data_IF_737439681668
#
_entry.id   IF_737439681668
#
_cell.length_a   1.000
_cell.length_b   1.000
_cell.length_c   1.000
_cell.angle_alpha   90.00
_cell.angle_beta   90.00
_cell.angle_gamma   90.00
#
_symmetry.space_group_name_H-M   'P 1'
#
loop_
_entity.id
_entity.type
_entity.pdbx_description
1 polymer ?
#
# COMPACT_ATOMS: atom_id res chain seq x y z
N UNK A 1 8.55 -5.14 14.48
CA UNK A 1 7.86 -6.82 14.95
C UNK A 1 7.40 -7.46 13.39
N UNK A 2 7.92 -8.27 13.25
CA UNK A 2 7.36 -9.09 11.98
C UNK A 2 6.28 -9.76 11.85
N UNK A 3 5.31 -9.67 11.13
CA UNK A 3 4.13 -10.16 10.76
C UNK A 3 4.19 -11.67 11.12
N UNK A 4 2.80 -12.02 11.30
CA UNK A 4 2.43 -13.23 11.64
C UNK A 4 2.68 -13.93 10.38
N UNK A 5 3.57 -15.54 9.55
CA UNK A 5 3.76 -16.02 8.99
C UNK A 5 2.55 -16.17 8.61
N UNK A 6 1.40 -16.51 8.51
CA UNK A 6 -0.40 -16.38 7.90
C UNK A 6 0.03 -15.34 7.42
N UNK A 7 -0.24 -13.90 8.11
CA UNK A 7 -0.80 -12.95 7.70
C UNK A 7 0.16 -12.39 6.47
N UNK A 8 1.77 -12.65 6.49
CA UNK A 8 2.60 -12.93 5.51
C UNK A 8 2.07 -13.37 3.85
N UNK A 9 1.59 -14.47 4.04
CA UNK A 9 1.41 -15.43 3.29
C UNK A 9 -0.19 -14.33 2.46
N UNK A 10 -1.18 -14.07 3.06
CA UNK A 10 -2.51 -13.73 3.01
C UNK A 10 -1.71 -12.63 2.47
N UNK A 11 -0.83 -11.96 2.76
CA UNK A 11 -0.50 -10.17 1.94
C UNK A 11 0.50 -10.45 0.31
N UNK A 12 1.31 -11.72 0.74
CA UNK A 12 1.74 -12.24 -0.55
C UNK A 12 0.77 -12.30 -1.81
N UNK A 13 -0.32 -12.86 -1.34
CA UNK A 13 -0.89 -13.02 -2.52
C UNK A 13 -1.53 -11.85 -3.65
N UNK A 14 -1.73 -10.59 -2.97
CA UNK A 14 -1.83 -9.39 -3.30
C UNK A 14 -0.59 -8.80 -4.18
N UNK A 15 0.30 -8.97 -3.99
CA UNK A 15 1.53 -8.80 -4.06
C UNK A 15 1.42 -8.42 -6.05
N UNK A 16 1.04 -9.15 -6.76
CA UNK A 16 0.69 -8.96 -8.33
C UNK A 16 -0.04 -7.74 -8.51
N UNK A 17 -1.59 -8.03 -7.79
CA UNK A 17 -2.41 -7.45 -7.99
C UNK A 17 -1.63 -5.79 -7.46
N UNK A 18 -0.38 -5.76 -6.45
CA UNK A 18 -0.04 -3.89 -6.14
C UNK A 18 0.98 -3.89 -7.16
N UNK A 19 1.41 -4.40 -8.37
CA UNK A 19 2.50 -3.89 -9.39
C UNK A 19 1.33 -3.44 -10.17
N UNK A 20 0.40 -4.28 -10.97
CA UNK A 20 -0.53 -3.71 -11.28
C UNK A 20 -1.02 -2.60 -11.36
N UNK A 21 -1.53 -2.56 -9.94
CA UNK A 21 -2.14 -1.28 -9.60
C UNK A 21 -1.29 -0.08 -10.00
N UNK A 22 -0.50 -0.39 -9.69
CA UNK A 22 1.37 0.97 -9.23
C UNK A 22 1.28 1.36 -10.42
N UNK A 23 1.20 0.38 -11.48
CA UNK A 23 1.83 0.77 -12.76
C UNK A 23 0.58 1.31 -13.97
N UNK A 24 -0.22 0.99 -13.66
CA UNK A 24 -1.89 1.52 -14.29
C UNK A 24 -2.44 2.23 -13.78
N UNK A 25 -2.79 2.93 -12.71
CA UNK A 25 -3.72 3.73 -11.65
C UNK A 25 -3.76 4.91 -11.99
N UNK A 26 -4.20 5.56 -12.81
CA UNK A 26 -4.61 7.33 -12.99
C UNK A 26 -5.52 7.74 -12.01
N UNK A 27 -6.24 6.87 -10.94
CA UNK A 27 -6.62 7.51 -9.66
C UNK A 27 -5.04 7.94 -8.77
N UNK A 28 -5.47 9.09 -8.21
CA UNK A 28 -4.37 9.59 -7.65
C UNK A 28 -4.69 8.57 -5.89
N UNK A 29 -3.27 8.81 -5.19
CA UNK A 29 -3.52 7.90 -3.87
C UNK A 29 -4.23 8.83 -2.83
N UNK A 30 -4.62 8.45 -1.43
CA UNK A 30 -5.15 9.21 -0.47
C UNK A 30 -3.09 9.43 -0.13
N UNK A 31 -3.38 10.65 0.09
CA UNK A 31 -2.08 11.01 0.83
C UNK A 31 -1.91 11.58 2.25
N UNK A 32 -1.70 10.38 3.30
CA UNK A 32 -0.98 10.33 4.96
C UNK A 32 0.12 11.31 5.10
N UNK A 33 0.09 12.43 5.81
CA UNK A 33 1.09 12.51 6.74
C UNK A 33 1.16 12.36 7.91
N UNK A 34 2.71 11.46 7.98
CA UNK A 34 3.25 10.96 9.15
C UNK A 34 3.26 12.13 10.15
N UNK A 35 2.75 11.68 11.37
CA UNK A 35 2.88 12.26 12.68
C UNK A 35 3.94 12.42 13.44
N UNK A 36 4.55 11.56 12.99
CA UNK A 36 6.09 11.18 13.89
C UNK A 36 7.52 11.80 13.09
N UNK A 37 7.44 11.28 11.20
CA UNK A 37 8.17 12.02 10.88
C UNK A 37 7.92 13.19 9.79
N UNK A 38 8.10 14.45 9.88
CA UNK A 38 7.34 14.93 9.03
C UNK A 38 8.14 15.32 7.85
N UNK A 39 9.34 14.85 7.23
CA UNK A 39 9.59 14.13 5.77
C UNK A 39 9.33 13.18 5.55
N UNK A 40 8.06 12.10 6.11
CA UNK A 40 7.43 11.46 5.49
C UNK A 40 6.26 11.39 4.95
N UNK A 41 5.60 10.72 4.18
CA UNK A 41 4.50 10.89 3.51
C UNK A 41 4.07 9.47 3.02
N UNK A 42 2.97 8.86 3.32
CA UNK A 42 2.51 7.75 2.99
C UNK A 42 1.30 8.01 2.49
N UNK A 43 1.49 7.57 0.86
CA UNK A 43 0.47 7.14 -0.44
C UNK A 43 0.01 5.78 -0.03
N UNK A 44 -1.55 6.00 0.08
CA UNK A 44 -2.29 5.14 0.03
C UNK A 44 -2.80 4.66 -1.44
N UNK A 45 -3.18 4.05 -2.19
CA UNK A 45 -3.55 3.53 -3.36
C UNK A 45 -4.82 2.31 -2.85
N UNK A 46 -5.77 2.42 -3.15
CA UNK A 46 -6.91 1.72 -3.03
C UNK A 46 -7.40 0.76 -4.90
N UNK A 47 -7.03 -0.57 -4.62
CA UNK A 47 -7.48 -1.49 -5.99
C UNK A 47 -8.72 -2.17 -5.53
N UNK A 48 -9.60 -2.86 -7.05
CA UNK A 48 -10.24 -4.16 -6.49
C UNK A 48 -9.53 -5.07 -7.22
N UNK A 49 -9.54 -5.67 -6.43
CA UNK A 49 -9.37 -7.38 -6.75
C UNK A 49 -10.47 -7.97 -7.96
N UNK A 50 -9.66 -8.88 -8.42
CA UNK A 50 -10.55 -9.87 -9.17
C UNK A 50 -12.07 -10.49 -8.67
N UNK A 51 -12.37 -10.56 -7.18
CA UNK A 51 -13.32 -10.85 -7.24
C UNK A 51 -14.00 -9.88 -6.12
N UNK A 52 -13.97 -8.83 -6.33
CA UNK A 52 -14.37 -7.68 -5.75
C UNK A 52 -13.94 -7.04 -4.90
N UNK A 53 -12.67 -8.00 -4.28
CA UNK A 53 -12.02 -7.48 -2.85
C UNK A 53 -11.17 -6.13 -2.92
N UNK A 54 -11.35 -5.34 -2.10
CA UNK A 54 -10.97 -4.10 -2.00
C UNK A 54 -9.85 -4.34 -1.18
N UNK A 55 -8.28 -3.96 -1.97
CA UNK A 55 -7.09 -3.87 -1.01
C UNK A 55 -6.43 -2.60 -1.50
N UNK A 56 -5.77 -1.92 -0.59
CA UNK A 56 -4.99 -1.12 -0.20
C UNK A 56 -3.21 -1.33 -0.68
N UNK A 57 -3.01 -0.36 -1.23
CA UNK A 57 -1.79 -0.66 -1.67
C UNK A 57 -0.45 0.28 -0.85
N UNK A 58 0.40 0.40 -0.04
CA UNK A 58 0.63 1.93 0.67
C UNK A 58 2.42 1.98 0.39
N UNK A 59 2.66 2.83 0.31
CA UNK A 59 3.98 3.56 -0.64
C UNK A 59 4.61 4.76 0.75
N UNK A 60 5.49 4.76 1.12
CA UNK A 60 6.04 5.35 1.81
C UNK A 60 7.02 6.47 0.74
N UNK A 61 6.96 7.84 0.71
CA UNK A 61 7.72 8.98 0.04
C UNK A 61 8.75 9.81 1.19
N UNK A 62 10.05 9.55 1.01
CA UNK A 62 10.62 10.75 1.42
C UNK A 62 10.80 11.91 0.97
N UNK A 63 10.36 13.06 1.75
CA UNK A 63 10.27 14.27 1.05
C UNK A 63 11.38 14.52 0.60
N UNK A 64 12.53 14.68 1.39
CA UNK A 64 14.06 15.37 1.50
C UNK A 64 14.35 14.69 0.46
N UNK A 65 14.46 12.95 -0.02
CA UNK A 65 15.06 12.55 -1.44
C UNK A 65 14.15 12.20 -2.46
N UNK A 66 12.63 12.34 -2.36
CA UNK A 66 12.02 12.10 -3.39
C UNK A 66 11.75 10.36 -3.41
N UNK A 67 12.37 9.88 -2.37
CA UNK A 67 12.56 8.20 -2.83
C UNK A 67 11.26 7.69 -2.14
N UNK A 68 10.51 6.51 -2.89
CA UNK A 68 9.49 5.76 -2.53
C UNK A 68 9.78 4.64 -2.57
N UNK A 69 8.94 3.72 -1.44
CA UNK A 69 9.68 2.68 -0.71
C UNK A 69 8.15 1.91 -0.80
N UNK A 70 8.20 1.17 -0.94
CA UNK A 70 6.68 0.15 -1.08
C UNK A 70 6.51 -0.56 -0.07
N UNK A 71 5.81 -0.17 0.58
CA UNK A 71 5.81 -0.45 2.34
C UNK A 71 4.55 -2.12 2.63
N UNK A 72 3.86 -2.32 1.80
CA UNK A 72 2.69 -3.34 2.10
C UNK A 72 1.61 -3.19 1.26
N UNK A 73 1.23 -4.41 1.12
CA UNK A 73 -0.20 -4.23 0.51
C UNK A 73 -1.10 -5.14 1.65
N UNK A 74 -2.39 -4.72 1.55
CA UNK A 74 -3.16 -5.52 2.08
C UNK A 74 -4.91 -5.25 2.22
N UNK A 75 -5.62 -6.53 1.98
CA UNK A 75 -6.69 -6.32 1.98
C UNK A 75 -7.64 -5.16 2.76
N UNK A 76 -8.84 -4.38 2.23
CA UNK A 76 -9.57 -3.52 3.41
C UNK A 76 -10.12 -4.35 4.23
N UNK A 77 -9.73 -4.64 5.37
CA UNK A 77 -11.13 -5.87 6.36
C UNK A 77 -12.40 -5.02 6.59
N UNK A 78 -13.01 -6.07 6.10
CA UNK A 78 -14.72 -5.38 6.40
C UNK A 78 -14.65 -5.99 7.75
N UNK A 79 -14.51 -4.97 8.59
CA UNK A 79 -15.62 -5.42 10.06
C UNK A 79 -16.68 -5.86 10.14
#
# INVERSE_FOLDING_TARGET
MQKHRGEQFRRAKFYSCAIDLLRNTTVPPETIFSKGDPNEILHRFSGLGREGEIFYVQVKQNKKTDRKDFMSVFPKVRK
#
